data_IF_346113370918
#
_entry.id   IF_346113370918
#
_cell.length_a   1.000
_cell.length_b   1.000
_cell.length_c   1.000
_cell.angle_alpha   90.00
_cell.angle_beta   90.00
_cell.angle_gamma   90.00
#
_symmetry.space_group_name_H-M   'P 1'
#
loop_
_entity.id
_entity.type
_entity.pdbx_description
1 polymer ?
#
# COMPACT_ATOMS: atom_id res chain seq x y z
N UNK A 1 16.08 -9.80 6.57
CA UNK A 1 16.17 -10.02 4.89
C UNK A 1 15.06 -10.96 4.58
N UNK A 2 13.90 -10.95 4.02
CA UNK A 2 13.39 -11.85 4.20
C UNK A 2 13.72 -12.86 3.39
N UNK A 3 13.87 -14.14 3.49
CA UNK A 3 14.78 -15.26 2.84
C UNK A 3 14.42 -15.47 2.00
N UNK A 4 13.63 -15.30 0.80
CA UNK A 4 12.86 -14.98 -0.96
C UNK A 4 13.52 -13.79 -1.10
N UNK A 5 14.30 -13.38 -1.10
CA UNK A 5 14.81 -11.94 -2.07
C UNK A 5 15.74 -12.07 -2.55
N UNK A 6 16.57 -12.80 -3.06
CA UNK A 6 17.78 -12.64 -4.28
C UNK A 6 18.31 -11.39 -4.38
N UNK A 7 19.31 -10.89 -3.77
CA UNK A 7 19.53 -9.19 -4.77
C UNK A 7 19.84 -9.10 -6.29
N UNK A 8 19.82 -7.77 -6.64
CA UNK A 8 19.50 -8.00 -7.86
C UNK A 8 20.55 -7.99 -8.58
N UNK A 9 20.71 -8.90 -9.90
CA UNK A 9 21.77 -9.05 -10.73
C UNK A 9 22.19 -8.22 -11.43
N UNK A 10 21.55 -7.03 -11.41
CA UNK A 10 21.70 -5.79 -12.02
C UNK A 10 21.93 -4.48 -10.92
N UNK A 11 23.22 -3.97 -10.99
CA UNK A 11 23.81 -2.43 -10.30
C UNK A 11 22.49 -1.11 -10.72
N UNK A 12 22.66 -0.65 -9.73
CA UNK A 12 21.87 1.19 -10.75
C UNK A 12 22.99 1.50 -11.69
N UNK A 13 23.12 2.57 -12.45
CA UNK A 13 23.82 3.10 -13.55
C UNK A 13 25.38 3.37 -12.47
N UNK A 14 25.31 3.62 -11.05
CA UNK A 14 26.52 4.26 -10.25
C UNK A 14 27.13 2.93 -8.55
N UNK A 15 26.57 1.44 -9.57
CA UNK A 15 27.36 0.71 -8.99
C UNK A 15 26.51 0.14 -7.60
N UNK A 16 25.62 0.57 -7.07
CA UNK A 16 25.34 0.68 -5.68
C UNK A 16 23.93 -0.53 -5.97
N UNK A 17 23.48 -1.25 -5.11
CA UNK A 17 22.04 -1.81 -4.51
C UNK A 17 21.52 -1.39 -3.89
N UNK A 18 20.18 -0.85 -3.69
CA UNK A 18 19.52 0.02 -2.52
C UNK A 18 17.94 -0.93 -2.32
N UNK A 19 17.18 -0.69 -1.12
CA UNK A 19 15.95 -1.17 -0.86
C UNK A 19 15.55 -0.36 -0.06
N UNK A 20 14.19 0.02 -0.40
CA UNK A 20 13.64 0.85 0.60
C UNK A 20 12.65 0.05 0.73
N UNK A 21 12.11 -0.40 2.40
CA UNK A 21 11.02 -0.66 2.79
C UNK A 21 10.29 0.12 4.20
N UNK A 22 8.50 0.35 3.51
CA UNK A 22 7.93 1.19 4.75
C UNK A 22 6.86 0.24 5.24
N UNK A 23 6.53 0.33 6.01
CA UNK A 23 5.82 -0.23 7.14
C UNK A 23 5.18 0.24 8.07
N UNK A 24 3.47 0.90 7.70
CA UNK A 24 2.48 1.58 8.86
C UNK A 24 1.42 0.32 9.40
N UNK A 25 0.80 0.85 10.68
CA UNK A 25 0.05 0.13 10.99
C UNK A 25 -1.25 1.35 11.70
N UNK A 26 -2.48 1.16 11.57
CA UNK A 26 -3.06 1.54 12.24
C UNK A 26 -4.07 1.00 12.42
N UNK A 27 -4.42 1.02 13.86
CA UNK A 27 -5.64 0.24 15.10
C UNK A 27 -6.61 0.96 16.04
N UNK A 28 -8.06 0.81 15.91
CA UNK A 28 -9.20 1.42 16.36
C UNK A 28 -10.18 0.21 16.14
N UNK A 29 -11.19 0.80 17.11
CA UNK A 29 -12.56 0.19 17.16
C UNK A 29 -13.52 0.87 16.73
N UNK A 30 -14.46 0.16 15.87
CA UNK A 30 -15.44 1.07 15.36
C UNK A 30 -16.73 0.93 16.54
N UNK A 31 -17.93 1.83 16.12
CA UNK A 31 -19.05 2.02 16.70
C UNK A 31 -19.71 0.62 17.09
N UNK A 32 -19.46 -0.19 16.36
CA UNK A 32 -20.03 -2.32 16.99
C UNK A 32 -19.04 -2.09 18.10
N UNK A 33 -17.80 -1.84 17.95
CA UNK A 33 -16.91 -2.63 19.23
C UNK A 33 -15.71 -3.88 18.35
N UNK A 34 -16.16 -3.63 17.21
CA UNK A 34 -15.07 -4.32 16.18
C UNK A 34 -13.47 -3.75 15.94
N UNK A 35 -13.30 -4.97 16.32
CA UNK A 35 -11.61 -4.01 15.67
C UNK A 35 -11.55 -3.51 14.57
N UNK A 36 -10.77 -2.40 13.85
CA UNK A 36 -10.38 -1.90 12.79
C UNK A 36 -9.55 -1.61 12.76
N UNK A 37 -8.59 -2.24 11.21
CA UNK A 37 -7.13 -2.38 11.22
C UNK A 37 -6.63 -1.58 9.61
N UNK A 38 -6.03 -0.80 9.57
CA UNK A 38 -5.46 -0.49 8.01
C UNK A 38 -3.85 0.06 8.29
N UNK A 39 -3.25 -1.55 7.54
CA UNK A 39 -1.57 -1.40 7.32
C UNK A 39 -1.24 -1.14 5.50
N UNK A 40 -0.32 -0.54 5.75
CA UNK A 40 0.26 -0.18 4.55
C UNK A 40 1.74 -0.71 4.40
N UNK A 41 1.91 -1.38 3.14
CA UNK A 41 4.19 -1.80 2.76
C UNK A 41 4.31 -1.24 1.28
N UNK A 42 5.20 -0.68 1.79
CA UNK A 42 5.72 -0.40 -0.07
C UNK A 42 7.09 -1.11 0.18
N UNK A 43 7.54 -1.87 -0.63
CA UNK A 43 9.08 -2.28 -1.31
C UNK A 43 9.53 -1.39 -2.24
N UNK A 44 10.32 -1.14 -2.45
CA UNK A 44 11.48 -0.65 -3.49
C UNK A 44 12.68 -0.82 -3.99
N UNK A 45 13.37 -1.46 -5.13
CA UNK A 45 14.59 -1.64 -5.18
C UNK A 45 15.27 -0.83 -6.31
N UNK A 46 16.72 -0.73 -6.48
CA UNK A 46 17.39 -0.35 -7.40
C UNK A 46 17.20 -0.58 -8.89
N UNK A 47 16.65 -2.04 -8.78
CA UNK A 47 16.08 -2.30 -10.08
C UNK A 47 14.96 -1.99 -10.45
N UNK A 48 13.81 -1.32 -10.04
CA UNK A 48 13.00 -0.71 -10.34
C UNK A 48 11.73 -1.59 -9.76
N UNK A 49 11.92 -2.99 -8.97
CA UNK A 49 10.86 -3.17 -8.29
C UNK A 49 10.29 -2.84 -7.34
N UNK A 50 8.82 -2.98 -7.33
CA UNK A 50 7.93 -2.41 -6.69
C UNK A 50 7.31 -3.13 -6.37
N UNK A 51 6.55 -3.36 -4.69
CA UNK A 51 6.08 -3.88 -4.68
C UNK A 51 4.78 -3.02 -3.16
N UNK A 52 3.82 -2.46 -3.45
CA UNK A 52 2.86 -1.80 -2.85
C UNK A 52 1.92 -2.74 -2.22
N UNK A 53 1.39 -2.76 -0.90
CA UNK A 53 0.39 -3.60 0.08
C UNK A 53 -0.68 -2.65 0.75
N UNK A 54 -1.93 -2.30 0.17
CA UNK A 54 -2.96 -1.61 1.66
C UNK A 54 -3.73 -3.19 2.15
N UNK A 55 -3.44 -3.50 3.17
CA UNK A 55 -4.77 -4.37 3.84
C UNK A 55 -5.07 -3.89 4.85
N UNK A 56 -6.68 -3.64 4.52
CA UNK A 56 -7.81 -3.25 5.35
C UNK A 56 -8.17 -4.38 6.42
N UNK A 57 -9.06 -4.23 7.60
CA UNK A 57 -9.68 -5.18 8.19
C UNK A 57 -10.72 -4.62 8.99
N UNK A 58 -11.93 -5.49 9.20
CA UNK A 58 -13.16 -5.10 9.83
C UNK A 58 -13.44 -6.53 10.48
N UNK A 59 -13.37 -6.59 12.10
CA UNK A 59 -13.57 -7.98 12.61
C UNK A 59 -12.52 -9.15 11.91
N UNK A 60 -13.17 -10.10 11.66
CA UNK A 60 -12.12 -11.12 10.80
C UNK A 60 -12.11 -11.02 9.45
N UNK A 61 -12.94 -9.86 8.67
CA UNK A 61 -12.56 -10.09 7.46
C UNK A 61 -11.73 -9.19 7.17
N UNK A 62 -10.80 -9.30 6.24
CA UNK A 62 -9.75 -8.52 6.06
C UNK A 62 -9.60 -8.16 3.80
N UNK A 63 -9.87 -7.32 3.54
CA UNK A 63 -9.42 -6.72 2.01
C UNK A 63 -7.81 -6.72 2.12
N UNK A 64 -7.16 -7.14 1.00
CA UNK A 64 -5.50 -6.68 0.82
C UNK A 64 -5.76 -6.32 -1.13
N UNK A 65 -5.40 -4.92 -1.01
CA UNK A 65 -4.77 -4.44 -2.41
C UNK A 65 -3.41 -4.11 -2.19
N UNK A 66 -3.13 -5.20 -3.47
CA UNK A 66 -1.66 -5.01 -4.01
C UNK A 66 -1.56 -4.83 -4.94
N UNK A 67 -0.69 -3.68 -5.27
CA UNK A 67 0.43 -3.19 -6.46
C UNK A 67 1.67 -3.68 -6.61
N UNK A 68 2.30 -4.34 -7.77
CA UNK A 68 3.48 -4.68 -8.65
C UNK A 68 3.96 -4.09 -9.29
N UNK A 69 4.97 -3.80 -9.63
CA UNK A 69 6.02 -4.11 -10.97
C UNK A 69 7.25 -4.69 -10.55
N UNK A 70 7.54 -4.83 -11.49
CA UNK A 70 9.32 -5.74 -11.56
C UNK A 70 10.39 -5.38 -12.25
N UNK A 71 9.61 -4.25 -12.87
CA UNK A 71 11.01 -3.12 -13.46
C UNK A 71 10.28 -1.64 -13.73
N UNK A 72 10.81 -0.86 -14.23
CA UNK A 72 10.37 0.52 -14.23
C UNK A 72 9.62 0.70 -15.60
N UNK A 73 9.82 -0.57 -16.75
CA UNK A 73 9.33 -0.96 -18.04
C UNK A 73 8.07 -1.80 -17.67
N UNK A 74 8.00 -2.08 -16.18
CA UNK A 74 6.51 -2.84 -16.23
C UNK A 74 5.43 -1.76 -15.89
N UNK A 75 4.90 -2.06 -16.60
CA UNK A 75 3.46 -1.23 -16.08
C UNK A 75 2.71 -1.48 -14.74
N UNK A 76 2.78 -2.74 -14.60
CA UNK A 76 2.45 -3.05 -13.17
C UNK A 76 1.35 -3.73 -13.25
N UNK A 77 0.54 -4.74 -12.09
CA UNK A 77 -0.21 -5.03 -12.01
C UNK A 77 -1.18 -4.80 -10.96
N UNK A 78 -2.37 -4.81 -10.63
CA UNK A 78 -3.19 -4.13 -9.02
C UNK A 78 -3.73 -5.81 -8.93
N UNK A 79 -4.14 -5.97 -7.32
CA UNK A 79 -4.65 -7.34 -7.82
C UNK A 79 -5.62 -6.89 -6.00
N UNK A 80 -6.92 -7.38 -5.72
CA UNK A 80 -7.51 -7.16 -4.58
C UNK A 80 -7.52 -8.94 -4.08
N UNK A 81 -7.81 -8.80 -2.61
CA UNK A 81 -8.07 -10.28 -2.19
C UNK A 81 -9.04 -10.03 -1.15
N UNK A 82 -10.00 -10.51 -0.81
CA UNK A 82 -11.13 -10.39 0.63
C UNK A 82 -10.77 -11.92 1.10
N UNK A 83 -10.95 -11.68 2.21
CA UNK A 83 -10.70 -13.24 3.21
C UNK A 83 -12.19 -14.30 3.31
N UNK A 84 -13.40 -13.31 2.86
CA UNK A 84 -14.45 -13.55 3.28
C UNK A 84 -15.55 -12.41 2.70
N UNK A 85 -16.88 -13.26 1.52
CA UNK A 85 -17.33 -12.31 1.01
C UNK A 85 -17.29 -11.78 0.00
N UNK A 86 -17.51 -10.73 -0.71
CA UNK A 86 -16.91 -9.69 -1.90
C UNK A 86 -16.13 -8.40 -1.64
N UNK A 87 -15.49 -7.89 -2.51
CA UNK A 87 -15.19 -6.98 -2.79
C UNK A 87 -15.66 -5.62 -1.99
N UNK A 88 -17.14 -5.66 -2.79
CA UNK A 88 -18.17 -4.67 -2.53
C UNK A 88 -18.69 -4.42 -1.23
N UNK A 89 -19.41 -5.89 -0.59
CA UNK A 89 -19.19 -5.61 0.52
C UNK A 89 -18.45 -4.98 1.60
N UNK A 90 -17.22 -5.54 1.60
CA UNK A 90 -16.36 -4.82 2.18
C UNK A 90 -16.06 -3.95 2.35
N UNK A 91 -16.06 -3.17 1.32
CA UNK A 91 -16.46 -1.40 0.90
C UNK A 91 -17.18 -0.68 1.33
N UNK A 92 -18.34 -1.39 1.25
CA UNK A 92 -19.65 -0.51 1.73
C UNK A 92 -19.65 -0.73 3.36
N UNK A 93 -18.84 -1.61 4.18
CA UNK A 93 -18.82 -1.92 5.68
C UNK A 93 -17.21 -0.76 6.07
N UNK A 94 -16.30 -0.69 5.11
CA UNK A 94 -15.43 0.41 5.43
C UNK A 94 -15.51 1.41 5.84
N UNK A 95 -16.57 1.98 4.75
CA UNK A 95 -17.22 3.26 4.72
C UNK A 95 -18.04 3.66 6.50
N UNK A 96 -18.23 3.02 6.60
CA UNK A 96 -18.86 3.27 8.14
C UNK A 96 -17.75 3.16 9.54
N UNK A 97 -16.31 2.62 8.69
CA UNK A 97 -15.31 2.63 9.97
C UNK A 97 -15.15 4.02 10.29
N UNK A 98 -14.08 4.16 11.53
CA UNK A 98 -13.54 5.26 11.75
C UNK A 98 -12.37 6.24 10.55
N UNK A 99 -12.26 4.95 9.96
CA UNK A 99 -11.16 5.54 8.75
C UNK A 99 -11.86 5.56 7.60
N UNK A 100 -13.13 4.89 7.14
CA UNK A 100 -13.73 5.36 6.34
C UNK A 100 -14.28 6.59 6.18
N UNK A 101 -14.80 6.84 7.68
CA UNK A 101 -15.25 7.95 7.78
C UNK A 101 -14.26 9.36 7.97
N UNK A 102 -13.23 9.18 8.61
CA UNK A 102 -11.87 9.93 7.94
C UNK A 102 -11.31 10.31 6.52
N UNK A 103 -11.45 9.52 5.81
CA UNK A 103 -11.31 9.15 4.16
C UNK A 103 -12.09 9.91 3.97
N UNK A 104 -13.38 10.43 3.81
CA UNK A 104 -14.29 10.76 3.22
C UNK A 104 -14.42 12.06 3.47
N UNK A 105 -14.27 12.28 4.90
CA UNK A 105 -13.78 13.46 5.53
C UNK A 105 -12.63 14.51 4.60
N UNK A 106 -11.76 13.49 4.37
CA UNK A 106 -10.41 14.21 3.68
C UNK A 106 -10.73 14.33 2.54
N UNK A 107 -11.29 13.64 1.93
CA UNK A 107 -11.74 14.16 0.38
C UNK A 107 -12.42 14.76 0.11
N UNK A 108 -13.72 15.57 0.77
CA UNK A 108 -14.35 16.40 0.99
C UNK A 108 -14.07 17.80 1.40
N UNK A 109 -12.42 17.98 1.99
CA UNK A 109 -12.03 19.15 2.70
C UNK A 109 -10.31 18.98 1.39
N UNK A 110 -10.63 18.42 0.28
CA UNK A 110 -9.41 18.37 -0.50
C UNK A 110 -8.00 18.43 -0.24
N UNK A 111 -7.90 17.25 0.44
CA UNK A 111 -7.46 16.43 0.64
C UNK A 111 -7.03 15.42 -0.45
N UNK A 112 -6.29 15.35 -1.09
CA UNK A 112 -6.37 14.50 -2.38
C UNK A 112 -6.14 13.10 -1.75
N UNK A 113 -7.31 11.90 -2.20
CA UNK A 113 -6.73 10.90 -2.15
C UNK A 113 -5.68 10.62 -2.46
N UNK A 114 -4.50 9.72 -1.53
CA UNK A 114 -3.21 8.92 -1.76
C UNK A 114 -4.03 7.75 -2.42
N UNK A 115 -4.96 8.03 -3.87
CA UNK A 115 -5.35 6.94 -4.22
C UNK A 115 -3.95 6.85 -5.72
N UNK A 116 -3.27 7.67 -6.26
CA UNK A 116 -2.01 7.66 -6.71
C UNK A 116 -1.22 7.85 -5.47
N UNK A 117 -0.46 6.73 -5.56
CA UNK A 117 1.04 6.94 -4.53
C UNK A 117 1.64 8.29 -5.74
N UNK A 118 2.28 9.54 -4.66
CA UNK A 118 3.17 10.42 -5.71
C UNK A 118 4.01 9.57 -6.11
N UNK A 119 3.65 9.74 -7.62
CA UNK A 119 5.31 9.74 -8.36
C UNK A 119 6.33 10.54 -7.61
N UNK A 120 6.89 10.01 -7.30
CA UNK A 120 8.54 10.79 -6.61
C UNK A 120 8.85 12.01 -7.70
N UNK A 121 8.72 13.03 -6.99
CA UNK A 121 9.66 14.32 -7.68
C UNK A 121 10.62 13.59 -7.91
N UNK A 122 11.56 14.08 -9.27
CA UNK A 122 12.19 13.91 -9.68
C UNK A 122 13.84 14.06 -8.72
N UNK A 123 14.10 12.86 -7.99
CA UNK A 123 14.70 13.07 -6.74
C UNK A 123 16.23 14.73 -7.59
N UNK A 124 15.99 15.68 -6.29
CA UNK A 124 16.73 16.72 -6.99
C UNK A 124 18.03 15.79 -5.83
N UNK A 125 19.26 15.71 -7.16
CA UNK A 125 20.55 15.69 -6.96
C UNK A 125 21.28 16.48 -5.65
N UNK A 126 21.30 15.88 -4.27
CA UNK A 126 22.19 16.53 -3.62
C UNK A 126 23.45 17.58 -3.96
N UNK A 127 24.00 18.28 -4.00
CA UNK A 127 25.23 19.25 -4.22
C UNK A 127 26.29 18.74 -4.35
#
# INVERSE_FOLDING_TARGET
>A
MPSNLSPPDSKTKDGYSFFTYAYSTCLTADDNGRRVNSTRRRYEDSAGRVKAQHRRQIGTCALESTWKRASEQDEGTHAHKVTSGSVEDFEKAWKGTPFGVAEEHAKAHGAKQQSELPDQPPAQELP
#
